data_IF_940298238267
#
_entry.id   IF_940298238267
#
_cell.length_a   1.000
_cell.length_b   1.000
_cell.length_c   1.000
_cell.angle_alpha   90.00
_cell.angle_beta   90.00
_cell.angle_gamma   90.00
#
_symmetry.space_group_name_H-M   'P 1'
#
loop_
_entity.id
_entity.type
_entity.pdbx_description
1 polymer ?
#
# COMPACT_ATOMS: atom_id res chain seq x y z
N UNK A 1 17.11 23.72 -2.90
CA UNK A 1 18.15 23.90 -2.18
C UNK A 1 18.82 22.84 -1.90
N UNK A 2 20.26 23.10 -1.37
CA UNK A 2 21.01 21.99 -0.12
C UNK A 2 19.82 21.67 0.69
N UNK A 3 19.82 20.35 0.69
CA UNK A 3 19.43 19.74 1.54
C UNK A 3 20.28 18.82 2.43
N UNK A 4 20.75 19.16 3.40
CA UNK A 4 21.43 18.71 4.56
C UNK A 4 21.05 17.41 5.58
N UNK A 5 21.19 16.42 5.49
CA UNK A 5 20.03 15.23 5.95
C UNK A 5 20.84 14.92 7.15
N UNK A 6 21.00 14.53 8.64
CA UNK A 6 21.91 13.64 9.36
C UNK A 6 21.54 12.27 9.45
N UNK A 7 21.95 11.50 10.40
CA UNK A 7 21.42 10.30 10.21
C UNK A 7 19.73 10.02 10.97
N UNK A 8 19.95 9.40 9.22
CA UNK A 8 17.56 8.84 9.33
C UNK A 8 18.04 7.67 9.06
N UNK A 9 16.56 6.97 10.00
CA UNK A 9 16.36 5.40 10.30
C UNK A 9 15.13 5.52 9.38
N UNK A 10 14.73 5.06 8.35
CA UNK A 10 13.20 4.93 7.94
C UNK A 10 13.12 2.88 7.91
N UNK A 11 12.48 2.77 8.94
CA UNK A 11 11.75 1.42 9.64
C UNK A 11 10.60 0.70 8.38
N UNK A 12 10.12 1.80 7.94
CA UNK A 12 9.26 1.28 7.00
C UNK A 12 8.22 2.18 5.96
N UNK A 13 7.93 2.19 4.45
CA UNK A 13 7.52 2.74 3.66
C UNK A 13 6.56 2.15 3.26
N UNK A 14 5.37 2.72 3.35
CA UNK A 14 3.96 2.21 2.58
C UNK A 14 3.48 1.97 1.25
N UNK A 15 2.65 1.53 0.03
CA UNK A 15 2.24 1.88 -0.68
C UNK A 15 1.94 3.25 -0.99
N UNK A 16 2.06 3.82 -2.21
CA UNK A 16 2.06 5.57 -2.66
C UNK A 16 3.15 6.47 -1.73
N UNK A 17 4.02 6.33 -0.89
CA UNK A 17 4.94 6.70 0.49
C UNK A 17 6.10 7.16 -0.43
N UNK A 18 6.49 8.10 -0.64
CA UNK A 18 7.62 8.79 -1.01
C UNK A 18 8.14 9.75 0.44
N UNK A 19 9.48 9.14 0.47
CA UNK A 19 10.63 10.07 1.22
C UNK A 19 11.21 10.89 0.61
N UNK A 20 11.31 12.47 0.37
CA UNK A 20 12.75 13.39 -0.08
C UNK A 20 13.16 14.01 0.69
N UNK A 21 14.21 14.73 0.98
CA UNK A 21 14.84 15.75 1.17
C UNK A 21 14.97 16.51 0.40
N UNK A 22 15.22 17.26 0.92
CA UNK A 22 15.41 19.11 -0.78
C UNK A 22 13.93 19.20 -1.39
N UNK A 23 14.26 19.97 -2.24
CA UNK A 23 13.50 20.78 -3.00
C UNK A 23 12.75 19.23 -4.47
N UNK A 24 11.40 19.04 -4.14
CA UNK A 24 10.74 18.66 -5.14
C UNK A 24 9.71 19.65 -6.22
N UNK A 25 9.50 19.27 -7.47
CA UNK A 25 8.62 20.41 -7.87
C UNK A 25 7.05 19.83 -8.41
N UNK A 26 7.16 18.56 -8.58
CA UNK A 26 6.02 17.51 -8.60
C UNK A 26 6.54 15.95 -7.86
N UNK A 27 5.61 15.84 -6.67
CA UNK A 27 5.42 14.12 -6.58
C UNK A 27 3.81 13.81 -6.54
N UNK A 28 3.70 13.27 -7.16
CA UNK A 28 2.28 12.59 -7.09
C UNK A 28 2.62 10.55 -7.01
N UNK A 29 2.47 10.01 -6.25
CA UNK A 29 2.56 8.53 -5.97
C UNK A 29 0.77 8.05 -5.59
N UNK A 30 0.85 7.47 -6.75
CA UNK A 30 -0.63 6.90 -6.79
C UNK A 30 -0.19 5.37 -6.29
N UNK A 31 -1.59 4.90 -6.01
CA UNK A 31 -1.67 3.39 -5.24
C UNK A 31 -2.95 2.70 -5.55
N UNK A 32 -3.23 1.83 -5.97
CA UNK A 32 -4.45 1.08 -6.41
C UNK A 32 -4.29 -0.35 -5.32
N UNK A 33 -4.99 -0.72 -4.52
CA UNK A 33 -4.43 -2.12 -3.75
C UNK A 33 -6.13 -2.67 -3.53
N UNK A 34 -6.21 -3.53 -4.70
CA UNK A 34 -7.28 -4.46 -4.54
C UNK A 34 -6.62 -5.63 -3.39
N UNK A 35 -7.44 -5.65 -2.40
CA UNK A 35 -7.36 -6.91 -1.57
C UNK A 35 -8.33 -7.76 -0.99
N UNK A 36 -8.31 -8.82 -1.46
CA UNK A 36 -9.24 -9.74 -0.73
C UNK A 36 -8.42 -10.96 -0.06
N UNK A 37 -9.27 -11.41 1.18
CA UNK A 37 -9.13 -12.08 2.19
C UNK A 37 -10.10 -13.12 2.81
N UNK A 38 -9.38 -14.75 2.90
CA UNK A 38 -10.29 -15.53 3.65
C UNK A 38 -9.76 -15.58 4.88
N UNK A 39 -10.26 -16.30 5.65
CA UNK A 39 -9.95 -16.87 7.03
C UNK A 39 -8.71 -17.12 7.18
N UNK A 40 -8.29 -16.60 8.21
CA UNK A 40 -6.55 -16.36 8.53
C UNK A 40 -5.86 -15.31 7.46
N UNK A 41 -6.19 -14.84 6.77
CA UNK A 41 -5.37 -13.94 6.27
C UNK A 41 -5.13 -12.61 6.85
N UNK A 42 -3.83 -11.95 6.54
CA UNK A 42 -3.43 -10.58 6.74
C UNK A 42 -2.82 -10.74 8.40
N UNK A 43 -2.85 -12.25 8.99
CA UNK A 43 -1.82 -12.07 10.42
C UNK A 43 -0.58 -11.57 9.79
N UNK A 44 -0.09 -10.83 10.86
CA UNK A 44 0.89 -9.98 11.20
C UNK A 44 1.94 -10.07 12.91
N UNK A 45 2.71 -10.46 12.34
CA UNK A 45 3.23 -10.55 14.16
C UNK A 45 3.89 -11.95 14.39
N UNK A 46 4.51 -12.62 15.49
CA UNK A 46 5.22 -13.70 15.72
C UNK A 46 4.47 -14.25 16.81
N UNK A 47 4.16 -15.40 16.43
CA UNK A 47 3.03 -16.53 17.17
C UNK A 47 1.86 -16.31 16.47
N UNK A 48 1.40 -16.21 15.69
CA UNK A 48 -0.34 -16.35 15.06
C UNK A 48 -0.72 -17.91 15.47
N UNK A 49 -1.73 -17.81 16.29
CA UNK A 49 -2.23 -19.12 15.74
C UNK A 49 -4.19 -19.15 15.42
N UNK A 50 -4.52 -19.46 14.29
CA UNK A 50 -5.48 -18.97 13.84
C UNK A 50 -5.65 -20.51 13.27
N UNK A 51 -7.36 -20.58 13.28
CA UNK A 51 -8.47 -21.92 13.56
C UNK A 51 -9.23 -21.59 12.80
N UNK A 52 -9.30 -21.92 11.47
CA UNK A 52 -10.20 -21.35 10.55
C UNK A 52 -10.47 -22.88 10.23
N UNK A 53 -12.29 -23.52 10.08
CA UNK A 53 -12.99 -24.10 9.70
C UNK A 53 -13.54 -24.23 8.71
N UNK A 54 -14.20 -23.22 8.31
CA UNK A 54 -14.69 -22.77 7.11
C UNK A 54 -14.04 -21.43 6.22
N UNK A 55 -13.72 -21.25 4.59
CA UNK A 55 -13.52 -20.11 4.08
C UNK A 55 -14.09 -19.99 2.75
N UNK A 56 -14.66 -19.17 2.38
CA UNK A 56 -15.40 -19.00 1.15
C UNK A 56 -15.29 -17.23 0.68
N UNK A 57 -14.53 -17.11 -0.28
CA UNK A 57 -13.86 -15.80 -0.74
C UNK A 57 -14.61 -15.61 -2.00
N UNK A 58 -15.68 -15.19 -1.70
CA UNK A 58 -16.53 -14.83 -3.07
C UNK A 58 -16.18 -13.10 -3.51
N UNK A 59 -15.39 -13.15 -4.88
CA UNK A 59 -14.81 -11.72 -5.27
C UNK A 59 -15.97 -11.64 -6.61
N UNK A 60 -16.58 -11.08 -6.78
CA UNK A 60 -17.91 -10.61 -7.48
C UNK A 60 -17.44 -9.42 -8.01
N UNK A 61 -16.79 -9.01 -8.47
CA UNK A 61 -16.66 -7.96 -9.07
C UNK A 61 -17.25 -7.67 -10.89
N UNK A 62 -18.01 -6.35 -10.89
CA UNK A 62 -19.35 -6.19 -11.98
C UNK A 62 -18.88 -4.99 -12.63
N UNK A 63 -17.47 -4.64 -12.57
CA UNK A 63 -17.50 -3.16 -13.26
C UNK A 63 -16.13 -3.84 -14.13
N UNK A 64 -16.00 -3.31 -15.56
CA UNK A 64 -14.43 -3.55 -16.07
C UNK A 64 -13.42 -2.58 -16.03
N UNK A 65 -13.74 -1.38 -15.39
CA UNK A 65 -12.53 -0.89 -14.91
C UNK A 65 -12.70 -1.08 -13.02
N UNK A 66 -11.34 -1.26 -13.04
CA UNK A 66 -10.69 -1.17 -11.30
C UNK A 66 -9.62 -0.94 -11.25
N UNK A 67 -9.21 -0.03 -10.45
CA UNK A 67 -8.04 0.64 -10.02
C UNK A 67 -7.92 2.03 -11.50
N UNK A 68 -8.93 2.90 -10.88
CA UNK A 68 -7.90 4.36 -12.25
C UNK A 68 -7.35 4.75 -11.25
N UNK A 69 -6.08 4.46 -11.49
CA UNK A 69 -4.68 5.32 -10.99
C UNK A 69 -4.39 6.71 -12.07
N UNK A 70 -5.48 7.50 -12.42
CA UNK A 70 -5.86 8.44 -13.08
C UNK A 70 -5.59 9.63 -12.02
N UNK A 71 -4.33 10.17 -12.24
CA UNK A 71 -4.06 11.27 -11.18
C UNK A 71 -2.62 11.67 -11.47
N UNK A 72 -2.26 12.05 -12.68
CA UNK A 72 -1.43 12.72 -13.00
C UNK A 72 -1.56 13.68 -14.28
N UNK A 73 -2.71 14.71 -14.26
CA UNK A 73 -3.22 15.90 -15.32
C UNK A 73 -1.95 17.01 -15.47
N UNK A 74 -0.73 16.94 -16.46
CA UNK A 74 -0.24 18.06 -16.55
C UNK A 74 -0.72 18.73 -17.29
#
# INVERSE_FOLDING_TARGET
MPAIVGNVKIISVGSSSVVHFGDSFIISPTSSSKTFAGAGSFNTGDFPRVYNTYSTTVTNDSDFIDANASGNIL
#
